data_IF_535433213639
#
_entry.id   IF_535433213639
#
_cell.length_a   1.000
_cell.length_b   1.000
_cell.length_c   1.000
_cell.angle_alpha   90.00
_cell.angle_beta   90.00
_cell.angle_gamma   90.00
#
_symmetry.space_group_name_H-M   'P 1'
#
loop_
_entity.id
_entity.type
_entity.pdbx_description
1 polymer ?
#
# COMPACT_ATOMS: atom_id res chain seq x y z
N UNK A 1 18.37 50.43 41.90
CA UNK A 1 17.51 50.33 41.46
C UNK A 1 17.51 48.78 41.26
N UNK A 2 17.94 47.82 42.66
CA UNK A 2 18.28 46.43 42.36
C UNK A 2 16.76 46.18 42.26
N UNK A 3 15.86 44.90 41.54
CA UNK A 3 15.57 43.97 41.90
C UNK A 3 15.09 42.56 42.11
N UNK A 4 15.03 42.14 43.21
CA UNK A 4 15.74 40.88 43.70
C UNK A 4 14.78 39.49 42.86
N UNK A 5 15.46 38.79 42.76
CA UNK A 5 14.85 37.76 41.54
C UNK A 5 15.00 36.13 42.56
N UNK A 6 13.70 36.37 43.34
CA UNK A 6 12.72 35.22 43.92
C UNK A 6 12.67 33.80 43.05
N UNK A 7 13.80 33.09 43.38
CA UNK A 7 13.77 31.36 42.67
C UNK A 7 12.27 31.07 43.58
N UNK A 8 11.52 30.72 43.26
CA UNK A 8 10.39 29.88 43.69
C UNK A 8 10.37 28.70 43.19
N UNK A 9 11.19 27.66 44.15
CA UNK A 9 11.14 25.99 43.90
C UNK A 9 9.96 25.24 44.04
N UNK A 10 9.17 25.19 42.96
CA UNK A 10 8.14 23.93 42.40
C UNK A 10 8.11 22.54 42.79
N UNK A 11 7.48 22.31 43.58
CA UNK A 11 7.52 20.77 43.82
C UNK A 11 7.84 19.73 43.03
N UNK A 12 8.98 19.02 43.14
CA UNK A 12 9.39 17.60 41.49
C UNK A 12 7.68 16.98 41.86
N UNK A 13 7.21 16.92 40.92
CA UNK A 13 6.15 16.02 40.80
C UNK A 13 6.57 14.51 40.08
N UNK A 14 6.61 13.37 41.34
CA UNK A 14 6.72 12.03 40.88
C UNK A 14 6.98 11.65 39.67
N UNK A 15 8.05 10.96 39.12
CA UNK A 15 8.20 10.33 37.32
C UNK A 15 6.62 9.18 37.70
N UNK A 16 6.40 9.09 36.49
CA UNK A 16 5.14 7.77 37.02
C UNK A 16 5.53 6.85 36.34
N UNK A 17 5.42 5.93 36.99
CA UNK A 17 6.33 3.98 36.96
C UNK A 17 5.74 3.92 36.02
N UNK A 18 6.84 2.77 35.34
CA UNK A 18 6.64 2.36 34.09
C UNK A 18 5.52 1.38 34.35
N UNK A 19 4.61 1.47 33.01
CA UNK A 19 3.29 0.65 33.13
C UNK A 19 4.07 -0.43 32.65
N UNK A 20 3.79 -2.15 33.58
CA UNK A 20 3.51 -3.15 33.16
C UNK A 20 3.17 -3.25 31.65
N UNK A 21 3.47 -4.73 30.90
CA UNK A 21 3.16 -4.87 29.55
C UNK A 21 1.31 -5.09 29.80
N UNK A 22 0.41 -4.75 28.93
CA UNK A 22 -0.58 -4.99 28.85
C UNK A 22 -1.02 -6.78 28.57
N UNK A 23 -1.17 -7.28 30.13
CA UNK A 23 -1.64 -8.79 29.54
C UNK A 23 -2.93 -8.59 28.94
N UNK A 24 -2.83 -9.02 27.57
CA UNK A 24 -4.24 -8.84 26.77
C UNK A 24 -5.20 -9.68 27.10
N UNK A 25 -5.08 -10.83 27.67
CA UNK A 25 -6.27 -11.44 27.82
C UNK A 25 -6.30 -12.20 29.53
N UNK A 26 -7.15 -12.11 29.93
CA UNK A 26 -7.33 -13.38 31.47
C UNK A 26 -7.32 -14.54 31.11
N UNK A 27 -7.63 -15.43 32.24
CA UNK A 27 -7.83 -16.70 32.53
C UNK A 27 -9.22 -17.17 31.84
N UNK A 28 -9.69 -16.33 32.07
CA UNK A 28 -11.38 -16.32 32.15
C UNK A 28 -12.00 -15.80 30.19
N UNK A 29 -11.01 -15.20 29.78
CA UNK A 29 -11.04 -14.39 28.63
C UNK A 29 -11.24 -15.95 28.06
N UNK A 30 -9.99 -16.44 28.12
CA UNK A 30 -9.65 -17.19 27.07
C UNK A 30 -10.75 -18.90 27.55
N UNK A 31 -11.65 -19.08 28.24
CA UNK A 31 -13.07 -20.06 28.35
C UNK A 31 -13.65 -20.10 26.86
N UNK A 32 -13.67 -18.61 26.81
CA UNK A 32 -14.62 -18.94 25.49
C UNK A 32 -14.30 -19.66 24.59
N UNK A 33 -12.62 -20.10 24.08
CA UNK A 33 -12.22 -19.99 22.94
C UNK A 33 -11.91 -21.94 23.12
N UNK A 34 -12.40 -22.79 24.12
CA UNK A 34 -12.25 -23.72 24.78
C UNK A 34 -13.44 -24.91 23.98
N UNK A 35 -14.16 -24.48 22.92
CA UNK A 35 -15.12 -25.02 22.25
C UNK A 35 -14.59 -24.76 20.43
N UNK A 36 -13.92 -24.57 20.18
CA UNK A 36 -12.97 -24.55 18.42
C UNK A 36 -12.42 -25.67 19.00
N UNK A 37 -12.56 -27.17 18.32
CA UNK A 37 -12.12 -28.30 18.31
C UNK A 37 -10.57 -28.06 17.93
N UNK A 38 -9.59 -27.84 18.90
CA UNK A 38 -7.82 -28.38 18.50
C UNK A 38 -7.65 -28.71 17.05
N UNK A 39 -7.65 -27.71 16.02
CA UNK A 39 -6.53 -28.50 14.89
C UNK A 39 -5.32 -29.31 15.12
N UNK A 40 -4.94 -28.83 16.64
CA UNK A 40 -3.92 -30.36 17.21
C UNK A 40 -4.37 -31.72 17.54
N UNK A 41 -6.05 -31.96 17.48
CA UNK A 41 -6.58 -33.30 17.93
C UNK A 41 -6.62 -33.85 16.67
N UNK A 42 -6.68 -33.39 15.62
CA UNK A 42 -6.67 -34.12 14.23
C UNK A 42 -5.28 -35.16 14.33
N UNK A 43 -4.15 -34.51 14.43
CA UNK A 43 -3.06 -35.58 14.76
C UNK A 43 -2.99 -36.77 15.79
N UNK A 44 -3.55 -36.74 16.29
CA UNK A 44 -3.73 -38.05 17.27
C UNK A 44 -4.21 -38.78 17.27
N UNK A 45 -5.53 -39.07 15.75
CA UNK A 45 -6.09 -39.81 15.18
C UNK A 45 -5.27 -40.47 14.19
N UNK A 46 -4.34 -39.86 13.46
CA UNK A 46 -3.43 -40.69 12.73
C UNK A 46 -2.41 -42.26 13.49
N UNK A 47 -2.36 -41.49 14.89
CA UNK A 47 -1.82 -42.58 15.46
C UNK A 47 -2.60 -44.18 15.89
N UNK A 48 -3.95 -43.29 16.01
CA UNK A 48 -5.22 -44.80 16.19
C UNK A 48 -4.81 -45.54 14.59
N UNK A 49 -5.00 -44.98 13.56
CA UNK A 49 -4.75 -45.85 12.24
C UNK A 49 -3.93 -46.68 12.26
N UNK A 50 -2.59 -46.34 12.56
CA UNK A 50 -1.73 -47.28 12.81
C UNK A 50 -1.52 -48.74 13.61
N UNK A 51 -2.33 -48.30 14.80
CA UNK A 51 -2.15 -49.16 16.09
C UNK A 51 -2.96 -50.42 15.83
N UNK A 52 -4.51 -49.62 14.85
CA UNK A 52 -5.36 -50.24 14.55
C UNK A 52 -4.97 -51.83 13.77
N UNK A 53 -4.84 -51.18 12.44
CA UNK A 53 -3.96 -52.22 11.84
C UNK A 53 -2.75 -53.30 12.29
N UNK A 54 -2.45 -53.17 12.94
CA UNK A 54 -1.30 -54.26 13.37
C UNK A 54 -1.91 -54.92 14.19
N UNK A 55 -2.84 -54.50 15.33
CA UNK A 55 -3.44 -55.66 16.16
C UNK A 55 -4.45 -56.44 15.77
N UNK A 56 -4.36 -56.86 14.20
CA UNK A 56 -5.31 -58.00 13.74
C UNK A 56 -4.51 -59.23 13.16
N UNK A 57 -2.85 -59.53 13.35
CA UNK A 57 -2.14 -60.26 12.70
C UNK A 57 -1.25 -60.31 13.43
N UNK A 58 -1.04 -61.65 14.32
CA UNK A 58 0.31 -62.59 14.68
C UNK A 58 0.64 -62.38 16.60
N UNK A 59 -0.23 -62.71 16.83
CA UNK A 59 0.43 -63.65 18.24
C UNK A 59 1.69 -64.07 18.20
N UNK A 60 2.63 -63.40 18.46
CA UNK A 60 3.70 -63.58 18.75
C UNK A 60 4.63 -63.20 19.78
N UNK A 61 4.54 -63.65 21.44
CA UNK A 61 5.11 -63.24 22.52
C UNK A 61 6.53 -63.74 22.10
N UNK A 62 7.32 -62.51 22.81
CA UNK A 62 8.40 -62.60 23.50
C UNK A 62 9.46 -61.79 21.76
N UNK A 63 9.68 -60.68 22.28
CA UNK A 63 10.67 -59.34 22.86
C UNK A 63 9.72 -58.56 22.73
N UNK A 64 9.70 -57.79 24.28
CA UNK A 64 9.93 -56.35 24.52
C UNK A 64 10.84 -55.51 24.39
N UNK A 65 11.29 -55.28 23.40
CA UNK A 65 12.10 -54.25 22.98
C UNK A 65 10.85 -53.25 23.07
N UNK A 66 10.90 -52.14 24.05
CA UNK A 66 10.51 -51.15 24.01
C UNK A 66 11.15 -50.44 22.98
N UNK A 67 10.32 -50.34 21.74
CA UNK A 67 10.72 -49.15 20.60
C UNK A 67 9.90 -48.34 21.01
N UNK A 68 10.92 -47.70 22.04
CA UNK A 68 10.89 -45.99 21.94
C UNK A 68 11.04 -45.21 20.21
N UNK A 69 9.64 -45.48 19.30
CA UNK A 69 9.22 -44.42 18.40
C UNK A 69 10.47 -43.24 18.48
N UNK A 70 11.55 -42.64 18.08
CA UNK A 70 12.07 -41.38 18.30
C UNK A 70 11.03 -40.37 17.42
N UNK A 71 10.27 -40.17 18.39
CA UNK A 71 9.58 -38.34 17.64
C UNK A 71 10.23 -37.79 17.62
N UNK A 72 10.57 -38.04 16.36
CA UNK A 72 11.62 -36.61 15.09
C UNK A 72 9.87 -35.97 14.65
N UNK A 73 10.04 -34.77 15.97
CA UNK A 73 9.23 -33.96 15.29
C UNK A 73 10.05 -33.56 14.06
N UNK A 74 9.83 -33.32 12.77
CA UNK A 74 10.80 -32.71 11.71
C UNK A 74 11.02 -30.85 11.94
N UNK A 75 11.47 -30.11 12.33
CA UNK A 75 11.26 -29.13 12.50
C UNK A 75 11.31 -28.27 11.17
N UNK A 76 10.83 -27.06 11.30
CA UNK A 76 10.94 -25.95 10.36
C UNK A 76 12.36 -25.60 9.67
N UNK A 77 13.19 -25.76 10.77
CA UNK A 77 14.31 -25.62 10.13
C UNK A 77 15.44 -26.93 9.56
N UNK A 78 14.58 -27.69 10.00
CA UNK A 78 15.07 -29.40 9.41
C UNK A 78 15.01 -29.33 7.85
N UNK A 79 13.95 -28.02 7.14
CA UNK A 79 13.50 -28.56 6.04
C UNK A 79 14.31 -27.68 5.11
N UNK A 80 15.10 -28.61 4.01
CA UNK A 80 15.83 -27.55 2.60
C UNK A 80 15.72 -26.04 2.25
N UNK A 81 15.94 -25.19 2.58
CA UNK A 81 15.79 -23.72 2.30
C UNK A 81 14.77 -23.34 1.04
N UNK A 82 14.44 -24.61 -0.15
CA UNK A 82 13.88 -24.53 -1.25
C UNK A 82 12.36 -24.66 -0.78
N UNK A 83 12.46 -25.42 0.27
CA UNK A 83 11.10 -25.87 0.78
C UNK A 83 10.44 -25.05 1.62
N UNK A 84 11.16 -24.27 2.44
CA UNK A 84 10.89 -23.27 3.60
C UNK A 84 10.76 -22.00 2.85
N UNK A 85 11.28 -21.40 1.05
CA UNK A 85 10.91 -20.51 0.59
C UNK A 85 9.19 -21.14 -0.05
N UNK A 86 8.93 -22.84 -0.47
CA UNK A 86 7.54 -22.71 -1.04
C UNK A 86 6.69 -22.35 0.39
N UNK A 87 6.83 -22.90 1.88
CA UNK A 87 6.20 -22.34 2.79
C UNK A 87 5.98 -20.72 2.95
N UNK A 88 6.79 -20.14 2.74
CA UNK A 88 6.64 -18.36 2.76
C UNK A 88 6.09 -18.07 1.53
N UNK A 89 5.73 -18.40 0.08
CA UNK A 89 5.14 -18.25 -1.10
C UNK A 89 3.69 -18.46 -0.33
N UNK A 90 3.57 -19.67 0.40
CA UNK A 90 2.08 -20.05 0.65
C UNK A 90 1.37 -18.59 1.78
N UNK A 91 2.60 -18.45 2.69
CA UNK A 91 2.38 -17.81 3.93
C UNK A 91 1.87 -16.11 3.47
N UNK A 92 2.39 -15.76 2.97
CA UNK A 92 2.77 -14.07 2.42
C UNK A 92 2.98 -13.47 1.20
N UNK A 93 2.67 -14.48 0.04
CA UNK A 93 2.22 -14.01 -1.22
C UNK A 93 1.07 -13.76 -1.46
N UNK A 94 0.20 -13.26 -2.38
CA UNK A 94 -1.03 -12.50 -2.33
C UNK A 94 -1.25 -12.56 -3.85
N UNK A 95 -2.26 -13.07 -4.66
CA UNK A 95 -2.43 -12.24 -5.98
C UNK A 95 -3.08 -11.34 -6.18
N UNK A 96 -3.62 -10.58 -5.05
CA UNK A 96 -3.92 -9.09 -5.17
C UNK A 96 -3.21 -8.55 -4.48
N UNK A 97 -2.81 -7.04 -4.77
CA UNK A 97 -2.48 -5.85 -4.24
C UNK A 97 -2.83 -5.49 -2.80
N UNK A 98 -1.89 -5.51 -1.74
CA UNK A 98 -1.83 -4.57 -0.39
C UNK A 98 -1.71 -3.77 -0.45
N UNK A 99 -3.14 -2.42 -0.34
CA UNK A 99 -3.66 -1.60 -0.11
C UNK A 99 -3.51 -0.88 1.40
N UNK A 100 -2.57 -0.03 1.64
CA UNK A 100 -2.20 0.32 3.38
C UNK A 100 -2.84 1.60 3.36
N UNK A 101 -3.51 2.01 1.88
CA UNK A 101 -4.58 3.85 2.79
C UNK A 101 -5.38 3.42 1.31
N UNK A 102 -6.26 2.77 1.24
CA UNK A 102 -7.10 2.38 0.28
C UNK A 102 -7.96 4.07 0.17
N UNK A 103 -8.54 5.02 -1.29
CA UNK A 103 -9.10 5.18 -1.07
C UNK A 103 -10.97 5.24 -1.13
N UNK A 104 -11.51 5.98 0.21
CA UNK A 104 -12.61 5.96 0.82
C UNK A 104 -13.58 7.21 0.37
N UNK A 105 -15.02 6.70 -0.06
CA UNK A 105 -15.80 7.68 -0.08
C UNK A 105 -16.12 8.85 1.31
N UNK A 106 -15.19 8.29 2.06
CA UNK A 106 -15.80 9.26 3.06
C UNK A 106 -14.91 10.68 3.02
N UNK A 107 -15.63 11.59 2.66
CA UNK A 107 -15.11 13.39 2.61
C UNK A 107 -15.13 13.82 4.02
N UNK A 108 -15.20 12.95 4.29
CA UNK A 108 -15.64 14.39 5.79
C UNK A 108 -15.03 14.52 7.28
N UNK A 109 -14.44 13.53 7.75
CA UNK A 109 -13.60 12.77 8.78
C UNK A 109 -12.25 11.65 8.66
N UNK A 110 -11.26 11.88 9.19
CA UNK A 110 -10.21 11.32 9.46
C UNK A 110 -10.71 10.18 9.99
N UNK A 111 -11.03 10.35 11.00
CA UNK A 111 -11.53 9.33 12.00
C UNK A 111 -12.21 8.09 11.62
N UNK A 112 -13.48 8.34 10.37
CA UNK A 112 -13.91 7.12 9.45
C UNK A 112 -12.84 6.73 8.77
N UNK A 113 -11.84 7.81 7.90
CA UNK A 113 -10.73 7.38 6.96
C UNK A 113 -9.89 6.26 7.79
N UNK A 114 -9.60 6.12 8.71
CA UNK A 114 -8.59 5.59 9.50
C UNK A 114 -9.28 4.02 9.72
N UNK A 115 -10.60 4.51 10.55
CA UNK A 115 -11.61 3.20 10.54
C UNK A 115 -11.81 2.50 9.69
N UNK A 116 -12.39 3.04 8.29
CA UNK A 116 -12.48 1.85 7.43
C UNK A 116 -11.40 1.46 6.39
N UNK A 117 -9.73 1.95 6.71
CA UNK A 117 -8.56 1.44 5.72
C UNK A 117 -8.07 0.66 7.24
N UNK A 118 -8.57 0.75 8.66
CA UNK A 118 -8.35 -0.30 9.84
C UNK A 118 -9.32 -1.27 9.38
N UNK A 119 -10.29 -1.23 9.25
CA UNK A 119 -11.42 -2.10 8.79
C UNK A 119 -11.05 -3.42 7.36
N UNK A 120 -10.67 -2.01 6.34
CA UNK A 120 -10.35 -3.12 4.74
C UNK A 120 -9.15 -3.46 5.34
N UNK A 121 -8.02 -3.43 6.31
CA UNK A 121 -6.89 -4.02 6.41
C UNK A 121 -7.42 -5.37 6.83
N UNK A 122 -7.62 -5.22 8.18
CA UNK A 122 -7.60 -6.67 9.11
C UNK A 122 -8.96 -7.36 8.04
N UNK A 123 -9.97 -6.67 7.21
CA UNK A 123 -10.74 -7.76 6.36
C UNK A 123 -9.62 -8.29 5.72
N UNK A 124 -9.13 -7.95 4.71
CA UNK A 124 -7.87 -8.34 3.98
C UNK A 124 -6.95 -9.49 4.60
N UNK A 125 -5.96 -9.04 6.12
CA UNK A 125 -5.54 -10.15 6.82
C UNK A 125 -6.65 -11.04 7.19
N UNK A 126 -7.25 -10.99 7.24
CA UNK A 126 -8.49 -11.97 7.84
C UNK A 126 -9.02 -13.41 6.56
N UNK A 127 -9.51 -12.55 5.34
CA UNK A 127 -9.44 -13.10 4.86
C UNK A 127 -9.05 -14.27 3.77
N UNK A 128 -7.39 -13.28 3.72
CA UNK A 128 -6.84 -13.90 2.92
C UNK A 128 -5.52 -15.00 3.07
N UNK A 129 -5.99 -14.89 5.04
CA UNK A 129 -4.80 -15.98 5.49
C UNK A 129 -3.34 -15.30 5.68
N UNK A 130 -3.51 -13.81 5.67
CA UNK A 130 -1.67 -13.12 5.79
C UNK A 130 -1.33 -13.18 7.12
N UNK A 131 -0.75 -14.68 7.41
CA UNK A 131 -0.71 -14.90 8.69
C UNK A 131 1.43 -13.96 8.97
N UNK A 132 1.26 -12.45 8.95
CA UNK A 132 2.10 -11.88 9.07
C UNK A 132 2.44 -11.94 10.73
N UNK A 133 1.92 -12.92 11.94
CA UNK A 133 2.96 -13.28 12.86
C UNK A 133 3.89 -14.27 12.58
N UNK A 134 3.90 -15.07 11.24
CA UNK A 134 4.72 -15.92 11.38
C UNK A 134 6.27 -14.97 10.81
N UNK A 135 6.15 -13.72 10.25
CA UNK A 135 7.28 -13.36 9.83
C UNK A 135 7.93 -12.95 11.62
N UNK A 136 6.89 -12.73 12.31
CA UNK A 136 7.72 -12.23 13.70
C UNK A 136 8.18 -13.16 14.64
N UNK A 137 8.15 -14.32 14.60
CA UNK A 137 8.41 -16.16 15.33
C UNK A 137 10.21 -15.97 15.14
N UNK A 138 10.93 -15.80 14.08
CA UNK A 138 12.14 -15.93 14.89
C UNK A 138 13.30 -14.55 13.77
N UNK A 139 14.16 -14.27 13.62
CA UNK A 139 15.34 -13.86 12.82
C UNK A 139 15.09 -14.70 11.41
N UNK A 140 15.13 -15.96 11.30
CA UNK A 140 15.55 -16.25 10.39
C UNK A 140 14.54 -17.04 9.35
N UNK A 141 13.22 -16.73 9.84
CA UNK A 141 12.13 -16.65 8.89
C UNK A 141 12.00 -15.00 8.77
N UNK A 142 11.79 -14.00 9.73
CA UNK A 142 11.76 -12.72 9.22
C UNK A 142 12.86 -12.57 8.00
N UNK A 143 14.04 -13.18 8.04
CA UNK A 143 15.06 -12.81 6.94
C UNK A 143 14.97 -13.38 5.76
N UNK A 144 14.38 -14.80 5.66
CA UNK A 144 13.74 -15.13 4.64
C UNK A 144 12.51 -14.90 3.93
N UNK A 145 11.84 -14.86 4.98
CA UNK A 145 10.46 -14.63 4.62
C UNK A 145 10.07 -13.15 3.96
N UNK A 146 10.51 -12.31 4.63
CA UNK A 146 10.84 -10.44 4.28
C UNK A 146 10.95 -10.82 2.44
N UNK A 147 11.85 -11.42 2.06
CA UNK A 147 12.16 -11.28 0.68
C UNK A 147 11.21 -11.57 -0.14
N UNK A 148 10.16 -13.13 0.29
CA UNK A 148 9.37 -13.34 -0.27
C UNK A 148 7.94 -12.29 -0.10
N UNK A 149 7.71 -11.38 0.93
CA UNK A 149 6.52 -11.04 1.41
C UNK A 149 7.20 -9.31 0.30
N UNK A 150 7.97 -8.46 0.67
CA UNK A 150 8.24 -7.15 0.23
C UNK A 150 8.23 -7.81 -1.36
N UNK A 151 9.24 -8.56 -1.90
CA UNK A 151 9.44 -8.84 -3.16
C UNK A 151 8.48 -9.29 -4.12
N UNK A 152 7.65 -10.30 -3.77
CA UNK A 152 6.88 -10.82 -4.64
C UNK A 152 5.15 -9.90 -4.38
N UNK A 153 5.16 -8.97 -3.47
CA UNK A 153 3.83 -8.15 -3.81
C UNK A 153 3.65 -6.96 -4.08
N UNK A 154 2.29 -7.13 -4.82
CA UNK A 154 2.37 -5.32 -4.59
C UNK A 154 1.75 -4.71 -3.88
N UNK A 155 2.14 -3.09 -2.97
CA UNK A 155 2.13 -2.57 -2.40
C UNK A 155 1.22 -1.12 -2.89
N UNK A 156 0.13 -0.74 -2.35
CA UNK A 156 -0.52 0.39 -3.18
C UNK A 156 -0.54 1.35 -1.68
N UNK A 157 -0.77 2.26 -2.00
CA UNK A 157 -1.09 3.40 -0.98
C UNK A 157 -2.41 4.63 -2.16
N UNK A 158 -3.34 4.41 -2.07
CA UNK A 158 -4.46 4.39 -3.45
C UNK A 158 -4.75 5.72 -3.20
N UNK A 159 -4.95 6.40 -2.22
CA UNK A 159 -5.63 7.51 -1.51
C UNK A 159 -4.33 8.61 -2.03
N UNK A 160 -5.26 10.06 -2.20
CA UNK A 160 -4.35 11.40 -2.23
C UNK A 160 -3.03 11.35 -1.74
N UNK A 161 -2.78 11.08 -0.41
CA UNK A 161 -1.83 11.40 0.38
C UNK A 161 -1.08 10.36 0.53
N UNK A 162 -1.42 9.26 -0.31
CA UNK A 162 -0.73 7.67 -0.59
C UNK A 162 0.77 7.95 -0.52
N UNK A 163 1.39 8.79 -1.77
CA UNK A 163 2.77 8.82 -1.40
C UNK A 163 3.62 9.51 -0.16
N UNK A 164 2.89 9.72 0.85
CA UNK A 164 3.73 10.47 2.04
C UNK A 164 3.18 8.88 2.48
N UNK A 165 2.25 8.31 2.81
CA UNK A 165 2.42 7.29 3.49
C UNK A 165 2.98 6.44 3.05
N UNK A 166 3.66 5.83 1.68
CA UNK A 166 4.58 4.89 0.82
C UNK A 166 6.00 5.47 1.57
N UNK A 167 6.46 6.93 1.42
CA UNK A 167 7.40 7.51 1.91
C UNK A 167 7.75 6.55 3.78
N UNK A 168 6.43 7.21 4.08
CA UNK A 168 6.42 6.79 5.77
C UNK A 168 6.95 5.09 5.87
N UNK A 169 6.07 4.25 5.22
CA UNK A 169 6.01 2.47 4.91
C UNK A 169 6.96 2.39 4.76
N UNK A 170 8.42 2.77 3.76
CA UNK A 170 9.73 2.55 3.42
C UNK A 170 10.42 2.45 4.01
N UNK A 171 10.61 4.17 4.90
CA UNK A 171 11.76 4.39 6.23
C UNK A 171 11.06 3.42 7.21
N UNK A 172 9.86 3.16 7.79
CA UNK A 172 9.64 2.48 9.03
C UNK A 172 10.29 0.75 8.42
N UNK A 173 10.23 0.45 7.27
CA UNK A 173 10.28 -1.41 7.18
C UNK A 173 11.50 -1.42 7.42
N UNK A 174 12.96 -0.69 7.57
CA UNK A 174 14.18 -0.93 7.60
C UNK A 174 14.95 -0.66 6.19
N UNK A 175 16.21 -0.75 6.15
CA UNK A 175 17.04 -0.58 5.26
C UNK A 175 16.86 -2.05 4.54
N UNK A 176 16.95 -3.33 4.94
CA UNK A 176 17.10 -4.49 4.93
C UNK A 176 15.73 -4.89 4.17
N UNK A 177 14.98 -4.54 4.31
CA UNK A 177 13.56 -5.07 3.95
C UNK A 177 12.79 -4.64 2.33
N UNK A 178 13.26 -2.45 2.61
CA UNK A 178 12.84 -2.04 1.39
C UNK A 178 13.46 -2.55 -0.03
N UNK A 179 14.87 -2.86 -0.08
CA UNK A 179 15.37 -3.67 -1.01
C UNK A 179 14.82 -4.37 -1.57
N UNK A 180 14.10 -5.28 -0.90
CA UNK A 180 13.31 -6.29 -1.97
C UNK A 180 11.99 -5.59 -2.86
N UNK A 181 11.34 -4.52 -2.49
CA UNK A 181 10.25 -4.14 -2.88
C UNK A 181 10.28 -3.77 -4.29
N UNK A 182 9.50 -4.82 -5.16
CA UNK A 182 9.62 -4.91 -6.69
C UNK A 182 8.47 -3.68 -6.89
N UNK A 183 7.59 -3.71 -6.62
CA UNK A 183 5.95 -2.54 -7.07
C UNK A 183 5.64 -1.92 -5.91
N UNK A 184 5.16 -0.72 -6.91
CA UNK A 184 4.49 0.36 -5.88
C UNK A 184 3.30 0.83 -6.50
N UNK A 185 2.77 1.33 -5.96
CA UNK A 185 1.73 1.91 -6.22
C UNK A 185 0.94 3.30 -5.60
N UNK A 186 1.44 4.53 -6.17
CA UNK A 186 1.36 5.92 -5.28
C UNK A 186 0.46 6.99 -6.19
N UNK A 187 -0.65 7.91 -5.57
CA UNK A 187 -1.48 8.93 -5.93
C UNK A 187 -0.08 9.47 -6.74
N UNK A 188 -0.68 10.61 -7.83
CA UNK A 188 0.23 11.78 -8.01
C UNK A 188 0.48 12.60 -7.18
N UNK A 189 1.74 12.77 -6.82
CA UNK A 189 1.72 13.69 -6.07
C UNK A 189 2.12 15.56 -6.36
N UNK A 190 1.39 15.61 -7.53
CA UNK A 190 0.83 17.19 -7.82
C UNK A 190 -0.21 17.79 -7.00
N UNK A 191 0.06 19.04 -6.86
CA UNK A 191 -0.51 19.61 -5.67
C UNK A 191 -2.38 19.89 -6.76
N UNK A 192 -3.46 19.46 -6.35
CA UNK A 192 -4.64 19.62 -7.10
C UNK A 192 -5.21 21.02 -6.30
N UNK A 193 -6.11 22.21 -7.33
CA UNK A 193 -6.74 22.85 -6.37
C UNK A 193 -7.33 22.51 -5.08
N UNK A 194 -7.99 21.77 -5.27
CA UNK A 194 -8.98 21.07 -4.14
C UNK A 194 -8.51 20.52 -3.33
N UNK A 195 -6.80 20.32 -2.97
CA UNK A 195 -6.27 19.68 -1.79
C UNK A 195 -6.46 20.67 -0.80
N UNK A 196 -6.59 22.23 -1.16
CA UNK A 196 -6.90 23.31 0.11
C UNK A 196 -8.07 22.79 1.14
N UNK A 197 -8.91 21.30 0.38
CA UNK A 197 -9.63 21.16 1.40
C UNK A 197 -8.74 21.00 2.83
N UNK A 198 -9.77 21.23 3.71
CA UNK A 198 -9.23 21.22 5.12
C UNK A 198 -9.40 19.52 5.59
N UNK A 199 -9.65 18.84 4.94
CA UNK A 199 -9.69 17.18 5.35
C UNK A 199 -8.94 16.79 4.47
N UNK A 200 -7.52 16.81 3.97
CA UNK A 200 -6.86 16.04 3.48
C UNK A 200 -5.82 15.94 4.66
N UNK A 201 -5.42 14.63 4.72
CA UNK A 201 -5.31 14.26 6.45
C UNK A 201 -4.60 15.58 7.33
N UNK A 202 -5.62 15.97 7.65
CA UNK A 202 -5.34 16.90 8.76
C UNK A 202 -4.12 16.18 9.93
N UNK A 203 -3.09 16.78 9.95
CA UNK A 203 -1.91 15.75 10.64
C UNK A 203 -1.90 16.59 12.31
N UNK A 204 -2.78 15.87 12.84
CA UNK A 204 -3.22 15.67 14.30
C UNK A 204 -1.78 14.67 14.97
N UNK A 205 -1.01 15.34 15.61
CA UNK A 205 -0.11 14.63 16.47
C UNK A 205 0.61 13.44 16.62
N UNK A 206 -0.21 12.64 16.06
CA UNK A 206 0.56 11.01 15.84
C UNK A 206 1.39 10.85 14.32
N UNK A 207 0.90 11.81 13.51
CA UNK A 207 1.59 11.36 12.06
C UNK A 207 2.86 11.93 12.50
N UNK A 208 3.12 12.96 13.08
CA UNK A 208 4.35 14.25 13.25
C UNK A 208 5.13 13.56 14.18
N UNK A 209 4.53 12.62 15.10
CA UNK A 209 5.93 11.97 16.12
C UNK A 209 6.21 10.87 15.56
N UNK A 210 5.66 10.08 13.79
CA UNK A 210 6.20 9.24 13.01
C UNK A 210 6.96 9.94 11.55
N UNK A 211 6.70 11.24 11.54
CA UNK A 211 8.05 11.55 10.56
C UNK A 211 9.36 11.69 10.79
N UNK A 212 10.10 11.33 9.61
CA UNK A 212 11.41 11.17 9.98
C UNK A 212 12.25 12.63 9.94
N UNK A 213 11.28 13.20 9.51
CA UNK A 213 12.44 15.27 9.58
C UNK A 213 11.47 15.88 9.69
N UNK A 214 11.69 16.71 10.83
CA UNK A 214 10.68 18.17 11.52
C UNK A 214 10.53 18.85 9.77
N UNK A 215 11.58 18.67 8.91
CA UNK A 215 11.84 19.67 7.60
C UNK A 215 10.35 19.24 6.97
N UNK A 216 9.70 18.45 7.41
CA UNK A 216 8.21 18.14 6.34
C UNK A 216 7.29 18.78 6.59
N UNK A 217 7.48 19.63 7.07
CA UNK A 217 6.24 20.93 8.32
C UNK A 217 6.53 22.06 7.37
N UNK A 218 5.65 22.86 6.87
CA UNK A 218 5.59 24.71 6.91
C UNK A 218 5.16 25.00 7.80
N UNK A 219 5.95 26.10 8.34
CA UNK A 219 5.96 26.82 9.69
C UNK A 219 4.65 25.85 11.03
N UNK A 220 5.54 24.42 10.92
CA UNK A 220 5.47 23.43 12.20
C UNK A 220 4.00 22.75 11.99
N UNK A 221 3.18 23.47 11.39
CA UNK A 221 1.68 23.27 11.10
C UNK A 221 1.02 22.13 9.76
N UNK A 222 1.87 22.61 8.55
CA UNK A 222 1.33 22.07 7.34
C UNK A 222 1.81 21.00 6.69
N UNK A 223 1.99 19.62 6.08
CA UNK A 223 2.83 19.32 5.67
C UNK A 223 3.14 20.03 4.39
N UNK A 224 4.77 20.22 4.11
CA UNK A 224 5.43 20.13 2.47
C UNK A 224 5.58 18.64 1.63
N UNK A 225 4.41 19.34 0.52
CA UNK A 225 4.08 18.33 -0.16
C UNK A 225 5.85 17.89 -1.20
N UNK A 226 6.51 18.96 -1.20
CA UNK A 226 7.53 19.04 -2.40
C UNK A 226 8.74 17.77 -1.69
N UNK A 227 8.93 18.47 -0.34
CA UNK A 227 10.33 17.57 0.59
C UNK A 227 10.19 16.06 0.38
N UNK A 228 8.50 16.09 0.91
CA UNK A 228 8.16 14.36 1.30
C UNK A 228 7.84 13.67 0.01
N UNK A 229 7.75 13.66 -1.40
CA UNK A 229 7.76 13.25 -2.44
C UNK A 229 9.50 13.44 -2.91
N UNK A 230 10.10 14.76 -3.27
CA UNK A 230 11.60 14.25 -2.86
C UNK A 230 12.53 13.36 -2.51
N UNK A 231 12.15 13.41 -0.85
CA UNK A 231 12.28 12.08 -0.13
C UNK A 231 11.84 10.73 -0.36
N UNK A 232 10.78 10.58 -1.13
CA UNK A 232 10.56 9.19 -1.39
C UNK A 232 11.04 9.07 -2.70
N UNK A 233 10.83 9.71 -3.79
CA UNK A 233 12.11 9.59 -4.90
C UNK A 233 13.58 9.34 -4.28
N UNK A 234 14.06 9.84 -3.36
CA UNK A 234 15.92 9.74 -2.59
C UNK A 234 15.53 8.07 -2.47
N UNK A 235 14.32 7.79 -1.39
CA UNK A 235 14.05 6.17 -1.02
C UNK A 235 13.81 5.54 -1.97
N UNK A 236 13.28 5.54 -3.36
CA UNK A 236 12.89 4.78 -4.06
C UNK A 236 14.45 4.32 -5.45
N UNK A 237 15.22 5.64 -5.46
CA UNK A 237 16.34 5.56 -6.05
C UNK A 237 17.07 4.47 -5.45
N UNK A 238 17.11 4.30 -4.16
CA UNK A 238 17.63 3.28 -3.29
C UNK A 238 17.22 1.29 -3.25
N UNK A 239 16.28 1.53 -3.85
CA UNK A 239 15.87 0.04 -4.19
C UNK A 239 16.03 -0.68 -5.37
N UNK A 240 16.87 -1.36 -5.27
CA UNK A 240 18.25 -1.85 -6.25
C UNK A 240 16.48 -3.02 -7.42
N UNK A 241 15.68 -3.52 -6.65
CA UNK A 241 14.76 -4.48 -7.17
C UNK A 241 13.66 -3.81 -7.79
N UNK A 242 13.82 -2.12 -7.88
CA UNK A 242 12.25 -1.77 -8.24
C UNK A 242 12.09 -1.47 -9.71
N UNK A 243 10.97 -2.18 -9.90
CA UNK A 243 10.88 -2.37 -11.45
C UNK A 243 9.63 -1.88 -11.96
N UNK A 244 8.69 -1.53 -11.02
CA UNK A 244 7.29 -0.99 -11.42
C UNK A 244 6.80 -0.12 -10.70
N UNK A 245 6.26 1.19 -10.75
CA UNK A 245 5.67 2.22 -10.46
C UNK A 245 4.61 2.63 -11.33
N UNK A 246 3.53 2.11 -10.26
CA UNK A 246 1.84 2.80 -10.92
C UNK A 246 1.31 3.98 -10.25
N UNK A 247 1.55 5.09 -11.12
CA UNK A 247 1.13 6.23 -10.99
C UNK A 247 -0.18 6.82 -11.11
N UNK A 248 -1.04 7.37 -9.82
CA UNK A 248 -2.53 7.16 -9.85
C UNK A 248 -2.86 8.34 -9.78
N UNK A 249 -3.69 8.76 -10.79
CA UNK A 249 -4.41 9.87 -11.12
C UNK A 249 -6.06 9.70 -10.86
N UNK A 250 -6.25 10.85 -9.69
CA UNK A 250 -7.29 11.03 -8.63
C UNK A 250 -8.18 11.71 -10.00
N UNK A 251 -9.67 11.16 -9.71
CA UNK A 251 -10.64 12.22 -10.63
C UNK A 251 -10.66 13.53 -9.88
N UNK A 252 -10.33 14.50 -10.57
CA UNK A 252 -10.14 15.54 -10.37
C UNK A 252 -11.77 16.33 -11.00
N UNK A 253 -12.92 16.54 -10.10
CA UNK A 253 -13.72 17.62 -11.30
C UNK A 253 -13.78 19.21 -11.48
N UNK A 254 -12.44 19.75 -10.59
CA UNK A 254 -12.00 20.62 -11.32
C UNK A 254 -11.55 20.78 -12.11
N UNK A 255 -11.14 19.48 -12.53
CA UNK A 255 -10.19 19.43 -13.78
C UNK A 255 -11.11 19.64 -15.27
N UNK A 256 -12.73 18.95 -15.06
CA UNK A 256 -13.56 19.17 -15.91
C UNK A 256 -13.95 20.73 -16.53
N UNK A 257 -14.02 21.35 -15.22
CA UNK A 257 -14.44 22.68 -15.36
C UNK A 257 -12.86 23.78 -15.21
N UNK A 258 -11.60 23.60 -14.85
CA UNK A 258 -10.72 23.63 -15.74
C UNK A 258 -10.14 23.71 -17.16
N UNK A 259 -10.74 22.79 -17.74
CA UNK A 259 -10.74 22.64 -19.01
C UNK A 259 -11.85 23.72 -20.00
N UNK A 260 -12.93 23.91 -19.14
CA UNK A 260 -13.75 24.85 -19.74
C UNK A 260 -13.10 26.68 -19.35
N UNK A 261 -12.17 26.95 -18.33
CA UNK A 261 -11.71 28.00 -17.77
C UNK A 261 -10.17 27.74 -18.25
N UNK A 262 -9.41 28.26 -19.53
CA UNK A 262 -8.05 28.09 -19.93
C UNK A 262 -6.99 28.71 -18.79
N UNK A 263 -7.76 29.45 -18.31
CA UNK A 263 -6.29 29.72 -17.22
C UNK A 263 -6.84 29.15 -15.58
N UNK A 264 -7.38 27.74 -15.61
CA UNK A 264 -7.02 26.93 -14.57
C UNK A 264 -6.35 25.87 -14.38
N UNK A 265 -5.25 26.30 -13.91
CA UNK A 265 -3.74 25.47 -14.08
C UNK A 265 -4.29 24.04 -13.91
N UNK A 266 -4.71 22.77 -13.88
CA UNK A 266 -5.00 21.97 -13.83
C UNK A 266 -4.07 20.99 -13.56
N UNK A 267 -3.90 19.77 -13.28
CA UNK A 267 -2.19 19.03 -12.64
C UNK A 267 -0.86 19.14 -13.51
N UNK A 268 -0.24 20.51 -13.31
CA UNK A 268 1.19 20.32 -13.53
C UNK A 268 0.64 21.31 -14.56
N UNK A 269 0.05 22.07 -14.25
CA UNK A 269 0.07 23.66 -15.40
C UNK A 269 0.00 24.96 -14.89
N UNK A 270 -0.03 24.96 -13.28
CA UNK A 270 0.64 26.01 -12.88
C UNK A 270 1.85 26.09 -12.88
N UNK A 271 2.01 26.57 -13.22
CA UNK A 271 4.05 27.00 -13.02
C UNK A 271 4.14 27.42 -11.64
N UNK A 272 3.62 26.64 -10.64
CA UNK A 272 4.21 27.15 -9.27
C UNK A 272 5.80 26.24 -9.26
N UNK A 273 6.64 26.70 -8.28
CA UNK A 273 7.51 26.34 -8.20
C UNK A 273 7.27 24.62 -7.79
N UNK A 274 6.61 24.28 -6.87
CA UNK A 274 6.56 22.93 -5.90
C UNK A 274 6.17 21.75 -7.10
N UNK A 275 5.29 22.01 -8.02
CA UNK A 275 4.88 21.49 -9.04
C UNK A 275 6.26 21.30 -10.01
N UNK A 276 7.20 22.28 -10.71
CA UNK A 276 8.44 22.18 -11.21
C UNK A 276 9.27 21.54 -10.59
N UNK A 277 9.19 21.59 -9.09
CA UNK A 277 10.24 20.54 -8.23
C UNK A 277 10.19 19.07 -7.74
N UNK A 278 8.49 18.82 -7.89
CA UNK A 278 8.15 17.36 -8.19
C UNK A 278 8.19 16.89 -9.30
N UNK A 279 8.42 17.17 -10.43
CA UNK A 279 8.84 16.82 -11.49
C UNK A 279 10.05 17.42 -11.74
N UNK A 280 10.77 18.06 -11.29
CA UNK A 280 12.14 17.50 -11.74
C UNK A 280 12.86 16.35 -10.40
N UNK A 281 12.23 15.87 -9.74
CA UNK A 281 12.28 14.83 -8.57
C UNK A 281 11.84 13.48 -8.97
N UNK A 282 10.88 13.68 -9.95
CA UNK A 282 10.11 12.59 -10.52
C UNK A 282 11.12 12.18 -11.67
N UNK A 283 11.97 13.36 -12.69
CA UNK A 283 12.84 13.14 -14.03
C UNK A 283 13.76 12.49 -13.03
N UNK A 284 14.65 13.20 -12.33
CA UNK A 284 15.42 12.48 -11.70
C UNK A 284 14.88 10.97 -11.01
N UNK A 285 14.44 10.34 -11.02
CA UNK A 285 13.75 9.03 -10.41
C UNK A 285 13.93 8.29 -12.05
N UNK A 286 13.57 8.46 -12.99
CA UNK A 286 13.44 7.73 -14.42
C UNK A 286 14.67 7.81 -15.08
N UNK A 287 15.81 9.04 -15.06
CA UNK A 287 16.83 9.35 -15.56
C UNK A 287 18.08 8.42 -14.71
N UNK A 288 17.98 7.98 -13.23
CA UNK A 288 18.64 7.16 -12.58
C UNK A 288 18.23 6.00 -12.78
N UNK A 289 16.63 5.40 -12.57
CA UNK A 289 16.24 3.63 -13.17
C UNK A 289 15.82 3.29 -14.65
N UNK A 290 16.70 3.73 -15.78
CA UNK A 290 15.91 3.41 -17.30
C UNK A 290 15.03 2.51 -17.54
N UNK A 291 15.10 1.68 -16.60
CA UNK A 291 14.49 -0.06 -16.76
C UNK A 291 13.18 -0.11 -15.66
N UNK A 292 13.03 1.26 -15.44
CA UNK A 292 11.74 1.29 -14.56
C UNK A 292 10.57 1.04 -15.03
N UNK A 293 9.99 0.17 -15.16
CA UNK A 293 8.37 0.59 -16.09
C UNK A 293 7.44 1.39 -14.95
N UNK A 294 6.83 2.41 -15.76
CA UNK A 294 5.93 3.26 -15.32
C UNK A 294 4.50 3.08 -15.54
N UNK A 295 3.68 2.81 -14.96
CA UNK A 295 2.36 2.92 -15.42
C UNK A 295 1.28 4.27 -15.05
N UNK A 296 0.51 4.85 -15.84
CA UNK A 296 -0.24 6.00 -15.77
C UNK A 296 -1.84 5.48 -15.35
N UNK A 297 -1.99 4.91 -14.40
CA UNK A 297 -3.62 4.98 -13.70
C UNK A 297 -4.36 5.89 -13.46
N UNK A 298 -5.52 6.16 -14.38
CA UNK A 298 -6.46 7.32 -13.98
C UNK A 298 -7.65 6.38 -13.51
N UNK A 299 -8.34 6.94 -12.35
CA UNK A 299 -9.08 6.26 -11.30
C UNK A 299 -10.42 7.30 -12.08
N UNK A 300 -11.54 6.61 -12.24
CA UNK A 300 -12.70 7.57 -12.44
C UNK A 300 -14.37 6.46 -11.68
N UNK A 301 -14.92 7.39 -11.28
CA UNK A 301 -16.22 6.87 -10.56
C UNK A 301 -16.83 6.51 -11.85
N UNK A 302 -17.13 4.76 -11.30
CA UNK A 302 -18.42 4.38 -12.37
C UNK A 302 -19.28 5.61 -12.81
N UNK A 303 -19.85 5.72 -13.99
CA UNK A 303 -20.64 6.22 -14.20
C UNK A 303 -22.17 5.60 -13.75
N UNK A 304 -22.31 6.34 -12.87
CA UNK A 304 -23.93 5.71 -12.41
C UNK A 304 -24.48 5.56 -13.46
N UNK A 305 -24.93 4.39 -13.82
CA UNK A 305 -26.32 4.74 -15.11
C UNK A 305 -26.85 5.59 -15.05
N UNK A 306 -27.06 6.96 -15.56
CA UNK A 306 -28.16 7.45 -15.29
C UNK A 306 -29.14 6.79 -16.11
N UNK A 307 -30.37 6.03 -15.38
CA UNK A 307 -31.03 5.36 -16.60
C UNK A 307 -31.75 6.89 -17.26
N UNK A 308 -31.52 6.49 -18.46
CA UNK A 308 -32.44 7.31 -19.32
C UNK A 308 -31.36 8.01 -20.66
N UNK A 309 -30.20 8.39 -20.52
CA UNK A 309 -29.31 9.16 -21.37
C UNK A 309 -28.65 8.12 -22.44
N UNK A 310 -28.61 6.85 -22.43
CA UNK A 310 -28.31 5.90 -23.12
C UNK A 310 -28.91 4.64 -23.47
N UNK A 311 -29.10 4.09 -24.89
CA UNK A 311 -30.00 3.42 -25.28
C UNK A 311 -29.29 1.73 -24.77
N UNK A 312 -28.29 1.46 -24.85
CA UNK A 312 -27.50 0.81 -24.17
C UNK A 312 -26.76 1.13 -22.90
N UNK A 313 -25.92 -0.19 -22.25
CA UNK A 313 -24.82 0.03 -21.35
C UNK A 313 -23.67 -0.35 -21.75
N UNK A 314 -23.54 -0.54 -23.46
CA UNK A 314 -22.34 -0.65 -24.20
C UNK A 314 -22.33 0.53 -25.10
N UNK A 315 -22.96 1.33 -25.45
CA UNK A 315 -23.01 2.94 -25.71
C UNK A 315 -22.59 3.93 -24.54
N UNK A 316 -23.39 3.70 -23.60
CA UNK A 316 -22.70 4.57 -22.41
C UNK A 316 -21.20 4.17 -22.13
N UNK A 317 -20.59 2.75 -22.34
CA UNK A 317 -19.58 2.60 -21.79
C UNK A 317 -18.30 3.48 -22.83
N UNK A 318 -18.81 2.84 -24.10
CA UNK A 318 -18.04 3.44 -25.74
C UNK A 318 -17.96 5.24 -25.18
N UNK A 319 -19.15 5.84 -25.14
CA UNK A 319 -19.11 7.20 -25.20
C UNK A 319 -18.14 7.69 -23.99
N UNK A 320 -18.15 7.19 -23.32
CA UNK A 320 -17.75 7.03 -21.70
C UNK A 320 -15.99 7.00 -21.90
N UNK A 321 -15.62 5.71 -22.55
CA UNK A 321 -14.47 5.66 -22.61
C UNK A 321 -13.55 7.09 -23.91
N UNK A 322 -14.41 6.58 -24.41
CA UNK A 322 -13.96 7.76 -25.70
C UNK A 322 -13.47 9.17 -24.55
N UNK A 323 -14.95 9.58 -24.45
CA UNK A 323 -14.51 11.28 -23.32
C UNK A 323 -13.25 10.74 -22.82
N UNK A 324 -13.28 9.57 -21.90
CA UNK A 324 -11.71 9.10 -20.96
C UNK A 324 -10.58 9.06 -21.75
N UNK A 325 -10.34 8.40 -22.84
CA UNK A 325 -9.15 8.82 -23.58
C UNK A 325 -8.68 9.88 -23.80
N UNK A 326 -9.60 11.03 -24.18
CA UNK A 326 -9.63 12.41 -25.02
C UNK A 326 -9.24 13.36 -23.08
N UNK A 327 -9.60 12.83 -22.15
CA UNK A 327 -9.20 13.66 -20.93
C UNK A 327 -7.81 12.90 -20.54
N UNK A 328 -7.69 11.43 -20.56
CA UNK A 328 -6.57 11.16 -20.61
C UNK A 328 -5.41 11.99 -21.51
N UNK A 329 -5.53 12.05 -22.44
CA UNK A 329 -4.50 12.81 -23.61
C UNK A 329 -4.36 14.06 -23.81
N UNK A 330 -5.45 15.03 -23.25
CA UNK A 330 -5.51 16.56 -23.11
C UNK A 330 -5.06 16.16 -21.88
N UNK A 331 -4.79 15.44 -21.24
CA UNK A 331 -3.58 16.09 -19.71
C UNK A 331 -2.25 16.26 -20.07
N UNK A 332 -1.98 17.49 -19.98
CA UNK A 332 -0.93 17.79 -20.10
C UNK A 332 0.59 17.06 -19.21
N UNK A 333 0.07 16.32 -18.26
CA UNK A 333 1.14 15.82 -17.47
C UNK A 333 1.16 14.08 -18.07
N UNK A 334 0.42 13.25 -19.15
CA UNK A 334 0.66 11.98 -19.29
C UNK A 334 1.14 12.43 -20.67
N UNK A 335 0.78 13.47 -21.26
CA UNK A 335 2.00 13.72 -22.67
C UNK A 335 3.26 13.81 -22.56
N UNK A 336 3.71 14.51 -21.13
CA UNK A 336 4.80 15.13 -20.77
C UNK A 336 5.61 13.73 -19.98
N UNK A 337 4.85 12.70 -20.01
CA UNK A 337 5.49 11.68 -19.18
C UNK A 337 6.03 10.33 -20.11
N UNK A 338 5.04 10.76 -21.00
CA UNK A 338 5.43 9.53 -22.40
C UNK A 338 6.58 10.30 -22.93
N UNK A 339 7.00 11.37 -23.35
CA UNK A 339 7.92 12.40 -23.99
C UNK A 339 9.39 12.05 -22.95
N UNK A 340 9.14 11.71 -21.62
CA UNK A 340 10.04 11.79 -20.52
C UNK A 340 10.64 9.92 -20.00
N UNK A 341 9.37 8.97 -20.57
CA UNK A 341 9.41 7.59 -19.93
C UNK A 341 9.40 6.63 -20.93
N UNK A 342 10.81 6.04 -21.23
CA UNK A 342 10.91 5.16 -22.46
C UNK A 342 10.21 4.01 -22.75
N UNK A 343 9.79 3.51 -21.23
CA UNK A 343 8.79 2.47 -20.94
C UNK A 343 7.42 2.97 -19.92
N UNK A 344 6.27 3.82 -20.45
CA UNK A 344 5.56 4.04 -19.83
C UNK A 344 4.30 3.93 -20.88
N UNK A 345 3.69 2.86 -19.96
CA UNK A 345 1.87 2.81 -20.71
C UNK A 345 0.65 3.37 -19.57
N UNK A 346 0.02 3.55 -20.41
CA UNK A 346 -1.45 3.93 -19.77
C UNK A 346 -2.58 3.32 -19.77
N UNK A 347 -3.25 3.40 -18.58
CA UNK A 347 -4.41 2.44 -18.17
C UNK A 347 -5.57 3.35 -17.87
N UNK A 348 -6.81 2.68 -18.02
CA UNK A 348 -7.86 2.77 -17.34
C UNK A 348 -7.79 1.93 -15.87
N UNK A 349 -9.05 2.46 -14.72
CA UNK A 349 -9.25 1.83 -14.04
C UNK A 349 -10.62 2.47 -13.35
N UNK A 350 -11.44 1.37 -13.05
CA UNK A 350 -12.36 1.87 -12.26
C UNK A 350 -12.44 1.85 -10.86
N UNK A 351 -13.04 2.73 -10.27
CA UNK A 351 -12.53 2.55 -8.50
C UNK A 351 -14.50 1.91 -7.83
N UNK A 352 -14.23 0.96 -8.09
CA UNK A 352 -15.32 -0.32 -7.22
C UNK A 352 -15.84 0.93 -5.80
N UNK A 353 -16.84 0.44 -5.62
CA UNK A 353 -17.26 1.51 -3.90
C UNK A 353 -16.90 0.40 -2.48
N UNK A 354 -15.70 -0.22 -2.76
CA UNK A 354 -15.04 -0.81 -1.69
C UNK A 354 -13.59 -0.10 -2.11
N UNK A 355 -13.10 0.63 -2.41
CA UNK A 355 -11.76 0.89 -2.67
C UNK A 355 -10.73 -0.71 -3.62
N UNK A 356 -11.64 -0.76 -4.31
CA UNK A 356 -10.87 -1.77 -5.06
C UNK A 356 -10.72 -1.63 -6.43
N UNK A 357 -9.93 -1.57 -7.18
CA UNK A 357 -9.86 -1.06 -8.42
C UNK A 357 -9.62 -2.38 -9.53
N UNK A 358 -10.73 -1.82 -10.51
CA UNK A 358 -10.17 -3.06 -11.97
C UNK A 358 -9.85 -2.36 -12.86
N UNK A 359 -8.60 -2.70 -13.53
CA UNK A 359 -7.61 -2.29 -14.68
C UNK A 359 -9.25 -2.75 -15.63
N UNK A 360 -8.93 -1.60 -16.53
CA UNK A 360 -10.40 -1.93 -17.44
C UNK A 360 -9.14 -2.46 -18.69
N UNK A 361 -8.77 -2.02 -18.78
CA UNK A 361 -7.85 -1.98 -20.68
C UNK A 361 -6.43 -1.03 -20.48
N UNK A 362 -5.79 -2.44 -21.51
CA UNK A 362 -4.85 -0.81 -22.02
C UNK A 362 -5.17 -0.31 -23.12
N UNK A 363 -5.11 1.36 -22.88
CA UNK A 363 -5.82 2.20 -24.33
C UNK A 363 -4.61 2.08 -25.20
N UNK A 364 -5.61 1.32 -26.62
CA UNK A 364 -5.19 1.08 -27.33
C UNK A 364 -4.33 2.45 -28.18
N UNK A 365 -2.86 1.89 -28.52
CA UNK A 365 -2.13 3.16 -29.40
C UNK A 365 -2.63 3.51 -30.44
N UNK A 366 -3.31 3.26 -31.33
CA UNK A 366 -3.58 4.00 -32.21
C UNK A 366 -5.09 4.87 -31.85
N UNK A 367 -5.36 4.59 -30.64
CA UNK A 367 -6.57 6.25 -30.29
C UNK A 367 -5.19 7.02 -29.39
N UNK A 368 -4.40 7.04 -29.40
CA UNK A 368 -3.64 8.00 -28.74
C UNK A 368 -2.85 9.08 -29.49
N UNK A 369 -2.87 8.87 -30.78
CA UNK A 369 -2.43 10.09 -31.46
C UNK A 369 -3.96 11.08 -32.03
N UNK A 370 -3.60 12.10 -31.91
CA UNK A 370 -3.99 13.86 -32.32
C UNK A 370 -3.56 13.86 -33.39
N UNK A 371 -4.62 13.89 -34.24
CA UNK A 371 -4.07 14.25 -35.59
C UNK A 371 -3.15 15.56 -35.31
N UNK A 372 -1.74 15.48 -36.18
CA UNK A 372 -0.76 16.43 -35.66
C UNK A 372 -1.56 17.76 -36.25
N UNK A 373 -1.03 18.97 -35.42
CA UNK A 373 -1.39 19.85 -35.52
C UNK A 373 -1.43 20.96 -36.60
N UNK A 374 -1.81 21.15 -37.13
CA UNK A 374 -1.92 21.96 -38.26
C UNK A 374 -0.97 23.13 -37.80
N UNK A 375 0.49 23.19 -38.54
CA UNK A 375 1.54 23.85 -38.49
C UNK A 375 0.39 25.20 -38.86
N UNK A 376 1.02 25.87 -37.34
CA UNK A 376 0.39 27.74 -37.30
C UNK A 376 1.32 28.16 -38.39
N UNK A 377 1.91 28.38 -39.97
CA UNK A 377 2.53 28.53 -40.87
C UNK A 377 2.43 30.19 -40.20
N UNK A 378 3.75 30.78 -39.33
CA UNK A 378 4.20 32.47 -39.53
C UNK A 378 4.74 32.93 -40.60
#
# INVERSE_FOLDING_TARGET
>A
MDTPKDKVSGPRTARPKARKPFVVNSKEALKTYRHTPAIYGEMKYARKFVSTFFSYHFYIDVFSLTLSQPKQTLSFFDLPAELRVKVYHYAFRFEEPIDFLPQTDSQNHDYWVRKDCHAYFRRLLNQRRLNLSFLRTCRAVQSEGSEVFYGENEFRFSNVNGHMVANLFIHKIYKQHFMFITQLTIPMPFPTRNREHPNSIRTRDNFRASLPTQSWLDNGTRINYVPTFEHLVWNLNRIEKFKKLVLVLHWDTSFEVAHYLKDAGGYGVSESDDNRAIWRAFTNLIEAKPELQVDIVRIHQKPETEVGVFDTEAEALQAYLQSYSMSLESAYLVRKMKCSVKDCTVKAAWEHRRGMWEIIEDVPEDVLLPAEENEVED
#
